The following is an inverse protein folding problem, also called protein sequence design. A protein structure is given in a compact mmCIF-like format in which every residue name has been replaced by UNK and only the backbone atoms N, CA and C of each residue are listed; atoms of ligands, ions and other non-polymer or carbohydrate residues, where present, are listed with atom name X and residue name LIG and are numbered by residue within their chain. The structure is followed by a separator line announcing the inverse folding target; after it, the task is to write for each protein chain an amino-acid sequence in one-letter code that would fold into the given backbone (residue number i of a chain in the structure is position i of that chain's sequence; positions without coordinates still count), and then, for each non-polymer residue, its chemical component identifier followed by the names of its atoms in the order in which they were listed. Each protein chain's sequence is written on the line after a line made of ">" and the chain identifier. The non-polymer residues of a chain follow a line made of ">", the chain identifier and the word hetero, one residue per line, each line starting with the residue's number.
data_IF_120732756926
#
_entry.id   IF_120732756926
#
_cell.length_a   1.000
_cell.length_b   1.000
_cell.length_c   1.000
_cell.angle_alpha   90.00
_cell.angle_beta   90.00
_cell.angle_gamma   90.00
#
_symmetry.space_group_name_H-M   'P 1'
#
loop_
_entity.id
_entity.type
_entity.pdbx_description
1 polymer ?
2 non-polymer ?
3 water ?
#
# COMPACT_ATOMS: atom_id res chain seq x y z
N UNK A 10 -10.33 23.58 -17.24
CA UNK A 10 -9.55 23.99 -16.08
C UNK A 10 -10.39 23.88 -14.80
N UNK A 11 -9.83 23.25 -13.78
CA UNK A 11 -10.50 23.08 -12.50
C UNK A 11 -9.65 23.69 -11.38
N UNK A 12 -10.09 23.49 -10.14
CA UNK A 12 -9.39 24.07 -9.00
C UNK A 12 -8.04 23.40 -8.74
N UNK A 13 -7.83 22.18 -9.24
CA UNK A 13 -6.57 21.49 -9.00
C UNK A 13 -5.43 22.08 -9.81
N UNK A 14 -5.73 22.65 -10.98
CA UNK A 14 -4.69 23.16 -11.85
C UNK A 14 -4.00 24.37 -11.24
N UNK A 15 -2.67 24.35 -11.25
CA UNK A 15 -1.87 25.46 -10.73
C UNK A 15 -0.78 25.80 -11.74
N UNK A 16 -0.30 27.03 -11.71
CA UNK A 16 0.83 27.40 -12.59
C UNK A 16 2.11 26.70 -12.16
N UNK A 17 3.02 26.56 -13.12
CA UNK A 17 4.26 25.83 -12.87
C UNK A 17 5.22 26.62 -11.99
N UNK A 18 5.11 27.96 -12.00
CA UNK A 18 6.00 28.77 -11.17
C UNK A 18 5.66 28.68 -9.69
N UNK A 19 4.41 28.32 -9.35
CA UNK A 19 4.02 28.21 -7.96
C UNK A 19 4.74 27.08 -7.24
N UNK A 20 5.36 26.16 -7.99
CA UNK A 20 6.13 25.07 -7.42
C UNK A 20 7.60 25.42 -7.38
N UNK A 21 8.27 25.05 -6.29
CA UNK A 21 9.69 25.31 -6.11
C UNK A 21 10.33 24.03 -5.57
N UNK A 22 10.77 23.17 -6.48
CA UNK A 22 11.40 21.91 -6.11
C UNK A 22 12.69 22.18 -5.34
N UNK A 23 13.06 21.23 -4.48
CA UNK A 23 14.23 21.42 -3.62
C UNK A 23 15.20 20.24 -3.73
N UNK A 24 14.90 19.14 -3.04
CA UNK A 24 15.79 18.00 -2.95
C UNK A 24 15.14 16.78 -3.58
N UNK A 25 15.91 16.01 -4.33
CA UNK A 25 15.41 14.79 -4.95
C UNK A 25 15.22 13.70 -3.90
N UNK A 26 14.11 12.97 -4.03
CA UNK A 26 13.78 11.90 -3.09
C UNK A 26 14.02 10.51 -3.64
N UNK A 27 14.01 10.35 -4.96
CA UNK A 27 14.20 9.07 -5.60
C UNK A 27 13.11 8.79 -6.60
N UNK A 28 13.19 7.61 -7.20
CA UNK A 28 12.23 7.16 -8.20
C UNK A 28 11.41 6.00 -7.65
N UNK A 29 10.43 5.58 -8.44
CA UNK A 29 9.50 4.56 -8.01
C UNK A 29 8.09 5.09 -7.99
N UNK A 30 7.10 4.19 -8.00
CA UNK A 30 5.69 4.55 -8.09
C UNK A 30 5.45 5.43 -9.32
N UNK A 31 5.78 4.85 -10.48
CA UNK A 31 5.70 5.49 -11.79
C UNK A 31 6.70 6.63 -11.96
N UNK A 32 7.73 6.69 -11.11
CA UNK A 32 8.93 7.45 -11.42
C UNK A 32 9.17 8.60 -10.44
N UNK A 33 10.26 9.32 -10.73
CA UNK A 33 10.81 10.46 -10.03
C UNK A 33 9.84 11.22 -9.12
N UNK A 34 10.26 11.44 -7.88
CA UNK A 34 9.52 12.26 -6.92
C UNK A 34 10.50 13.21 -6.25
N UNK A 35 10.13 14.48 -6.14
CA UNK A 35 10.97 15.51 -5.54
C UNK A 35 10.30 16.05 -4.29
N UNK A 36 11.12 16.40 -3.29
CA UNK A 36 10.65 17.19 -2.16
C UNK A 36 10.83 18.66 -2.51
N UNK A 37 9.74 19.42 -2.47
CA UNK A 37 9.78 20.82 -2.84
C UNK A 37 8.90 21.70 -1.99
N UNK A 38 8.46 22.83 -2.56
CA UNK A 38 7.63 23.78 -1.85
C UNK A 38 6.60 24.35 -2.81
N UNK A 39 5.42 24.66 -2.28
CA UNK A 39 4.32 25.13 -3.10
C UNK A 39 4.16 26.65 -2.97
N UNK A 40 2.98 27.11 -2.56
CA UNK A 40 2.71 28.54 -2.45
C UNK A 40 3.54 29.15 -1.33
N UNK A 41 4.69 29.71 -1.68
CA UNK A 41 5.59 30.26 -0.69
C UNK A 41 6.23 29.18 0.17
N UNK A 42 5.55 28.81 1.26
CA UNK A 42 6.04 27.76 2.16
C UNK A 42 4.94 26.73 2.34
N UNK A 43 5.13 25.56 1.73
CA UNK A 43 4.22 24.43 1.90
C UNK A 43 4.96 23.20 1.38
N UNK A 44 5.54 22.43 2.29
CA UNK A 44 6.33 21.27 1.89
C UNK A 44 5.44 20.24 1.21
N UNK A 45 5.79 19.89 -0.03
CA UNK A 45 5.00 18.97 -0.84
C UNK A 45 5.95 17.99 -1.52
N UNK A 46 5.36 16.97 -2.14
CA UNK A 46 6.07 16.04 -3.00
C UNK A 46 5.59 16.22 -4.43
N UNK A 47 6.54 16.27 -5.36
CA UNK A 47 6.25 16.50 -6.78
C UNK A 47 6.74 15.29 -7.56
N UNK A 48 5.80 14.51 -8.09
CA UNK A 48 6.13 13.40 -8.97
C UNK A 48 6.08 13.88 -10.42
N UNK A 49 7.24 13.84 -11.09
CA UNK A 49 7.36 14.29 -12.46
C UNK A 49 7.52 13.09 -13.39
N UNK A 50 7.20 13.30 -14.66
CA UNK A 50 7.29 12.23 -15.66
C UNK A 50 8.72 11.75 -15.84
N UNK A 57 3.83 9.28 -21.82
CA UNK A 57 2.39 9.13 -21.98
C UNK A 57 1.61 10.06 -21.06
N UNK A 58 0.69 10.85 -21.62
CA UNK A 58 -0.08 11.80 -20.81
C UNK A 58 -1.10 11.10 -19.91
N UNK A 59 -1.28 9.79 -20.04
CA UNK A 59 -2.09 9.05 -19.09
C UNK A 59 -1.52 9.11 -17.67
N UNK A 60 -0.29 9.57 -17.53
CA UNK A 60 0.36 9.79 -16.25
C UNK A 60 -0.46 10.72 -15.34
N UNK A 63 -3.52 8.70 -12.40
CA UNK A 63 -2.93 9.00 -11.10
C UNK A 63 -3.51 10.30 -10.53
N UNK A 64 -3.82 11.24 -11.42
CA UNK A 64 -4.33 12.54 -10.98
C UNK A 64 -5.85 12.60 -11.01
N UNK A 65 -6.47 12.10 -12.08
CA UNK A 65 -7.91 12.22 -12.23
C UNK A 65 -8.66 11.43 -11.16
N UNK A 66 -8.04 10.39 -10.62
CA UNK A 66 -8.72 9.56 -9.62
C UNK A 66 -8.51 10.10 -8.21
N UNK A 67 -7.33 10.67 -7.93
CA UNK A 67 -7.07 11.23 -6.61
C UNK A 67 -7.92 12.47 -6.32
N UNK A 68 -8.55 13.05 -7.34
CA UNK A 68 -9.39 14.23 -7.11
C UNK A 68 -10.66 13.87 -6.36
N UNK A 69 -11.21 12.68 -6.58
CA UNK A 69 -12.46 12.29 -5.95
C UNK A 69 -12.26 11.65 -4.58
N UNK A 70 -11.11 11.05 -4.33
CA UNK A 70 -10.86 10.29 -3.12
C UNK A 70 -10.10 11.16 -2.12
N UNK A 71 -10.64 11.27 -0.91
CA UNK A 71 -10.00 12.02 0.17
C UNK A 71 -10.22 11.26 1.48
N UNK A 72 -9.13 10.88 2.12
CA UNK A 72 -9.18 10.10 3.35
C UNK A 72 -7.88 10.29 4.10
N UNK A 73 -7.94 10.15 5.44
CA UNK A 73 -6.77 10.38 6.26
C UNK A 73 -5.69 9.31 6.06
N UNK A 74 -6.05 8.16 5.47
CA UNK A 74 -5.09 7.10 5.22
C UNK A 74 -4.78 6.92 3.73
N UNK A 75 -5.18 7.88 2.90
CA UNK A 75 -4.74 7.98 1.52
C UNK A 75 -3.88 9.22 1.36
N UNK A 76 -2.81 9.09 0.58
CA UNK A 76 -1.97 10.25 0.30
C UNK A 76 -2.81 11.28 -0.44
N UNK A 77 -2.84 12.50 0.09
CA UNK A 77 -3.75 13.52 -0.44
C UNK A 77 -3.10 14.26 -1.61
N UNK A 78 -3.84 14.37 -2.70
CA UNK A 78 -3.42 15.19 -3.83
C UNK A 78 -3.66 16.67 -3.51
N UNK A 79 -2.68 17.51 -3.88
CA UNK A 79 -2.79 18.95 -3.67
C UNK A 79 -3.12 19.70 -4.96
N UNK A 80 -2.37 19.45 -6.02
CA UNK A 80 -2.54 20.21 -7.26
C UNK A 80 -1.91 19.43 -8.41
N UNK A 81 -2.24 19.84 -9.63
CA UNK A 81 -1.78 19.18 -10.85
C UNK A 81 -1.31 20.24 -11.83
N UNK A 82 -0.24 19.93 -12.56
CA UNK A 82 0.21 20.71 -13.71
C UNK A 82 0.01 19.83 -14.93
N UNK A 83 -1.01 20.15 -15.74
CA UNK A 83 -1.48 19.23 -16.77
C UNK A 83 -0.63 19.23 -18.04
N UNK A 84 0.28 20.20 -18.21
CA UNK A 84 1.11 20.27 -19.40
C UNK A 84 2.49 19.69 -19.12
N UNK A 85 3.17 19.32 -20.20
CA UNK A 85 4.53 18.79 -20.10
C UNK A 85 5.48 19.88 -19.66
N UNK A 86 6.37 19.63 -18.67
CA UNK A 86 6.44 18.36 -17.94
C UNK A 86 5.37 18.26 -16.85
N UNK A 87 4.59 17.17 -16.90
CA UNK A 87 3.45 17.03 -16.00
C UNK A 87 3.93 16.77 -14.58
N UNK A 88 3.44 17.56 -13.63
CA UNK A 88 3.77 17.43 -12.23
C UNK A 88 2.55 16.95 -11.44
N UNK A 89 2.80 16.22 -10.37
CA UNK A 89 1.75 15.73 -9.47
C UNK A 89 2.17 16.11 -8.06
N UNK A 90 1.42 17.02 -7.43
CA UNK A 90 1.75 17.59 -6.13
C UNK A 90 0.89 16.92 -5.07
N UNK A 91 1.53 16.26 -4.10
CA UNK A 91 0.85 15.60 -3.00
C UNK A 91 1.52 15.99 -1.70
N UNK A 92 0.93 15.54 -0.59
CA UNK A 92 1.51 15.78 0.72
C UNK A 92 2.83 15.03 0.87
N UNK A 93 3.66 15.51 1.78
CA UNK A 93 4.98 14.96 2.03
C UNK A 93 4.93 14.00 3.21
N UNK A 94 5.47 12.79 3.01
CA UNK A 94 5.61 11.79 4.05
C UNK A 94 7.07 11.70 4.45
N UNK A 95 7.35 11.84 5.74
CA UNK A 95 8.74 12.01 6.19
C UNK A 95 9.53 10.72 6.08
N UNK A 96 8.93 9.59 6.47
CA UNK A 96 9.67 8.33 6.50
C UNK A 96 9.77 7.65 5.14
N UNK A 97 8.99 8.08 4.15
CA UNK A 97 9.10 7.52 2.82
C UNK A 97 8.31 6.23 2.66
N UNK A 98 8.82 5.34 1.80
CA UNK A 98 8.14 4.11 1.47
C UNK A 98 8.10 3.14 2.66
N UNK A 99 7.04 2.35 2.72
CA UNK A 99 6.92 1.35 3.78
C UNK A 99 7.93 0.23 3.58
N UNK A 100 8.14 -0.19 2.34
CA UNK A 100 9.12 -1.24 2.07
C UNK A 100 10.52 -0.81 2.49
N UNK A 101 10.89 0.44 2.19
CA UNK A 101 12.18 0.95 2.64
C UNK A 101 12.24 1.03 4.16
N UNK A 102 11.15 1.49 4.78
CA UNK A 102 11.13 1.62 6.24
C UNK A 102 11.31 0.28 6.92
N UNK A 103 10.65 -0.77 6.41
CA UNK A 103 10.81 -2.10 6.98
C UNK A 103 12.23 -2.63 6.80
N UNK A 104 12.81 -2.39 5.62
CA UNK A 104 14.16 -2.86 5.35
C UNK A 104 15.22 -1.99 6.00
N UNK A 105 14.90 -0.72 6.23
CA UNK A 105 15.87 0.24 6.75
C UNK A 105 16.29 -0.07 8.17
N UNK A 106 17.09 0.85 8.71
CA UNK A 106 17.66 0.64 10.04
C UNK A 106 16.60 0.72 11.14
N UNK A 107 15.52 1.45 10.89
CA UNK A 107 14.46 1.56 11.90
C UNK A 107 13.60 0.30 11.95
N UNK A 108 13.42 -0.38 10.82
CA UNK A 108 12.49 -1.49 10.76
C UNK A 108 12.86 -2.66 11.64
N UNK A 109 14.15 -2.85 11.91
CA UNK A 109 14.58 -4.00 12.71
C UNK A 109 14.03 -3.97 14.12
N UNK A 110 13.65 -2.79 14.63
CA UNK A 110 13.10 -2.67 15.97
C UNK A 110 11.59 -2.81 16.02
N UNK A 111 10.92 -2.80 14.86
CA UNK A 111 9.46 -2.95 14.83
C UNK A 111 9.05 -4.31 15.35
N UNK A 112 8.05 -4.33 16.22
CA UNK A 112 7.48 -5.55 16.76
C UNK A 112 6.06 -5.71 16.22
N UNK A 113 5.44 -6.85 16.55
CA UNK A 113 4.10 -7.14 16.06
C UNK A 113 3.07 -6.07 16.40
N UNK A 114 3.07 -5.46 17.61
CA UNK A 114 2.10 -4.37 17.85
C UNK A 114 2.21 -3.23 16.86
N UNK A 115 3.41 -2.81 16.50
CA UNK A 115 3.56 -1.73 15.53
C UNK A 115 3.17 -2.19 14.13
N UNK A 116 3.60 -3.38 13.72
CA UNK A 116 3.30 -3.88 12.38
C UNK A 116 1.81 -4.09 12.20
N UNK A 117 1.13 -4.65 13.20
CA UNK A 117 -0.32 -4.84 13.12
C UNK A 117 -1.03 -3.49 13.08
N UNK A 118 -0.58 -2.54 13.90
CA UNK A 118 -1.17 -1.21 13.87
C UNK A 118 -1.00 -0.55 12.50
N UNK A 119 0.16 -0.75 11.88
CA UNK A 119 0.36 -0.23 10.53
C UNK A 119 -0.56 -0.92 9.53
N UNK A 120 -0.76 -2.23 9.69
CA UNK A 120 -1.69 -2.94 8.82
C UNK A 120 -3.12 -2.46 9.02
N UNK A 121 -3.48 -2.11 10.26
CA UNK A 121 -4.82 -1.60 10.54
C UNK A 121 -5.05 -0.27 9.84
N UNK A 122 -4.04 0.60 9.83
CA UNK A 122 -4.17 1.88 9.13
C UNK A 122 -4.32 1.66 7.62
N UNK A 123 -3.56 0.71 7.07
CA UNK A 123 -3.66 0.42 5.64
C UNK A 123 -5.03 -0.12 5.31
N UNK A 124 -5.54 -1.04 6.13
CA UNK A 124 -6.89 -1.56 5.92
C UNK A 124 -7.94 -0.46 6.04
N UNK A 125 -7.69 0.53 6.89
CA UNK A 125 -8.63 1.65 7.01
C UNK A 125 -8.67 2.47 5.74
N UNK A 126 -7.51 2.72 5.13
CA UNK A 126 -7.49 3.43 3.85
C UNK A 126 -8.17 2.62 2.75
N UNK A 127 -7.92 1.31 2.71
CA UNK A 127 -8.56 0.47 1.72
C UNK A 127 -10.04 0.27 2.01
N UNK A 128 -10.44 0.38 3.28
CA UNK A 128 -11.87 0.34 3.60
C UNK A 128 -12.60 1.53 2.99
N UNK A 129 -11.95 2.70 2.96
CA UNK A 129 -12.53 3.85 2.29
C UNK A 129 -12.64 3.62 0.79
N UNK A 130 -11.58 3.07 0.19
CA UNK A 130 -11.63 2.69 -1.23
C UNK A 130 -12.74 1.68 -1.46
N UNK A 131 -12.97 0.79 -0.49
CA UNK A 131 -13.97 -0.26 -0.65
C UNK A 131 -15.37 0.31 -0.74
N UNK A 132 -15.74 1.18 0.21
CA UNK A 132 -17.07 1.75 0.22
C UNK A 132 -17.24 2.87 -0.80
N UNK A 133 -16.15 3.37 -1.39
CA UNK A 133 -16.23 4.28 -2.51
C UNK A 133 -16.41 3.55 -3.84
N UNK A 134 -16.38 2.21 -3.83
CA UNK A 134 -16.53 1.38 -5.03
C UNK A 134 -15.39 1.65 -6.02
N UNK A 135 -14.16 1.53 -5.52
CA UNK A 135 -12.96 1.70 -6.33
C UNK A 135 -12.06 0.49 -6.16
N UNK A 136 -11.06 0.39 -7.03
CA UNK A 136 -10.04 -0.66 -6.97
C UNK A 136 -8.68 0.00 -7.09
N UNK A 137 -7.73 -0.48 -6.29
CA UNK A 137 -6.38 0.08 -6.27
C UNK A 137 -5.48 -0.60 -7.31
N UNK A 138 -5.48 -1.93 -7.35
CA UNK A 138 -4.86 -2.80 -8.34
C UNK A 138 -3.34 -2.95 -8.15
N UNK A 139 -2.69 -2.16 -7.31
CA UNK A 139 -1.25 -2.30 -7.09
C UNK A 139 -0.92 -2.03 -5.64
N UNK A 140 -1.65 -2.69 -4.74
CA UNK A 140 -1.44 -2.51 -3.30
C UNK A 140 -0.28 -3.38 -2.84
N UNK A 141 0.74 -2.75 -2.27
CA UNK A 141 1.89 -3.45 -1.70
C UNK A 141 2.71 -2.45 -0.90
N UNK A 142 3.70 -2.96 -0.17
CA UNK A 142 4.48 -2.12 0.73
C UNK A 142 5.22 -1.03 -0.04
N UNK A 143 5.66 -1.32 -1.27
CA UNK A 143 6.37 -0.31 -2.04
C UNK A 143 5.49 0.89 -2.38
N UNK A 144 4.18 0.68 -2.46
CA UNK A 144 3.23 1.74 -2.78
C UNK A 144 2.50 2.26 -1.56
N UNK A 145 3.13 2.17 -0.38
CA UNK A 145 2.58 2.72 0.85
C UNK A 145 3.64 3.59 1.50
N UNK A 146 3.26 4.80 1.89
CA UNK A 146 4.18 5.78 2.43
C UNK A 146 3.98 5.91 3.94
N UNK A 147 5.09 6.19 4.64
CA UNK A 147 5.11 6.30 6.09
C UNK A 147 5.50 7.72 6.46
N UNK A 148 4.81 8.28 7.45
CA UNK A 148 5.12 9.60 7.93
C UNK A 148 5.47 9.62 9.41
N UNK A 149 5.18 10.72 10.08
CA UNK A 149 5.46 10.82 11.50
C UNK A 149 4.47 9.97 12.30
N UNK A 150 4.93 9.51 13.47
CA UNK A 150 4.09 8.74 14.39
C UNK A 150 3.64 7.41 13.79
N UNK A 151 4.48 6.83 12.92
CA UNK A 151 4.19 5.56 12.24
C UNK A 151 2.89 5.63 11.44
N UNK A 152 2.52 6.82 10.96
CA UNK A 152 1.35 6.97 10.13
C UNK A 152 1.63 6.38 8.75
N UNK A 153 0.77 5.46 8.32
CA UNK A 153 0.86 4.83 7.00
C UNK A 153 -0.31 5.27 6.14
N UNK A 154 -0.03 5.62 4.89
CA UNK A 154 -1.06 6.06 3.96
C UNK A 154 -0.88 5.35 2.62
N UNK A 155 -2.00 5.00 2.00
CA UNK A 155 -2.00 4.31 0.71
C UNK A 155 -1.72 5.31 -0.40
N UNK A 156 -0.91 4.90 -1.37
CA UNK A 156 -0.61 5.76 -2.51
C UNK A 156 -0.69 4.96 -3.81
N UNK A 157 -0.21 5.54 -4.91
CA UNK A 157 -0.15 4.85 -6.20
C UNK A 157 -1.53 4.55 -6.79
N UNK A 158 -2.15 5.55 -7.39
CA UNK A 158 -3.47 5.39 -7.99
C UNK A 158 -3.44 5.62 -9.49
N UNK A 159 -2.27 5.43 -10.11
CA UNK A 159 -2.16 5.51 -11.55
C UNK A 159 -2.95 4.44 -12.28
N UNK A 160 -3.20 3.31 -11.63
CA UNK A 160 -4.00 2.24 -12.22
C UNK A 160 -5.39 2.15 -11.62
N UNK A 161 -5.72 3.00 -10.65
CA UNK A 161 -6.98 2.87 -9.92
C UNK A 161 -8.19 2.96 -10.85
N UNK A 162 -9.16 2.07 -10.63
CA UNK A 162 -10.37 2.02 -11.43
C UNK A 162 -11.60 2.00 -10.54
N UNK A 163 -12.77 1.80 -11.14
CA UNK A 163 -14.01 1.67 -10.39
C UNK A 163 -14.47 0.21 -10.36
N UNK A 178 4.00 -7.07 -11.02
CA UNK A 178 3.74 -7.40 -9.63
C UNK A 178 2.88 -8.65 -9.48
N UNK A 179 3.29 -9.73 -10.16
CA UNK A 179 2.53 -10.97 -10.13
C UNK A 179 2.46 -11.53 -8.71
N UNK A 180 3.53 -11.37 -7.94
CA UNK A 180 3.57 -11.93 -6.59
C UNK A 180 2.58 -11.27 -5.65
N UNK A 181 2.11 -10.06 -5.97
CA UNK A 181 1.13 -9.36 -5.15
C UNK A 181 -0.27 -9.37 -5.73
N UNK A 182 -0.47 -9.99 -6.90
CA UNK A 182 -1.72 -9.88 -7.64
C UNK A 182 -2.51 -11.17 -7.53
N UNK A 183 -3.81 -11.05 -7.26
CA UNK A 183 -4.67 -12.22 -7.22
C UNK A 183 -4.63 -12.94 -8.56
N UNK A 184 -4.67 -14.27 -8.57
CA UNK A 184 -4.52 -14.99 -9.85
C UNK A 184 -5.60 -14.66 -10.86
N UNK A 185 -6.85 -14.46 -10.43
CA UNK A 185 -7.91 -14.12 -11.37
C UNK A 185 -7.72 -12.73 -11.96
N UNK A 186 -6.95 -11.86 -11.31
CA UNK A 186 -6.64 -10.54 -11.86
C UNK A 186 -5.42 -10.58 -12.78
N UNK A 187 -4.39 -11.36 -12.41
CA UNK A 187 -3.19 -11.42 -13.23
C UNK A 187 -3.45 -12.18 -14.53
N UNK A 188 -4.29 -13.21 -14.48
CA UNK A 188 -4.55 -14.05 -15.65
C UNK A 188 -5.65 -13.49 -16.54
N UNK A 189 -6.73 -12.98 -15.94
CA UNK A 189 -7.93 -12.62 -16.69
C UNK A 189 -8.29 -11.15 -16.58
N UNK A 190 -7.56 -10.36 -15.81
CA UNK A 190 -7.90 -8.96 -15.65
C UNK A 190 -9.08 -8.69 -14.75
N UNK A 191 -9.48 -9.66 -13.93
CA UNK A 191 -10.60 -9.49 -13.01
C UNK A 191 -10.09 -8.72 -11.79
N UNK A 192 -9.92 -7.42 -11.95
CA UNK A 192 -9.48 -6.54 -10.88
C UNK A 192 -10.72 -6.03 -10.13
N UNK A 193 -10.90 -6.51 -8.90
CA UNK A 193 -11.96 -6.07 -8.02
C UNK A 193 -11.35 -5.65 -6.69
N UNK A 194 -12.21 -5.18 -5.78
CA UNK A 194 -11.75 -4.90 -4.42
C UNK A 194 -11.34 -6.20 -3.73
N UNK A 195 -11.83 -7.35 -4.20
CA UNK A 195 -11.43 -8.62 -3.62
C UNK A 195 -10.04 -9.03 -4.07
N UNK A 196 -9.60 -8.57 -5.25
CA UNK A 196 -8.21 -8.78 -5.64
C UNK A 196 -7.28 -7.89 -4.84
N UNK A 197 -7.74 -6.70 -4.45
CA UNK A 197 -6.97 -5.87 -3.53
C UNK A 197 -6.84 -6.56 -2.17
N UNK A 198 -7.89 -7.26 -1.74
CA UNK A 198 -7.82 -8.01 -0.48
C UNK A 198 -6.73 -9.08 -0.56
N UNK A 199 -6.61 -9.73 -1.71
CA UNK A 199 -5.51 -10.67 -1.92
C UNK A 199 -4.17 -9.99 -1.75
N UNK A 200 -3.99 -8.82 -2.38
CA UNK A 200 -2.75 -8.08 -2.25
C UNK A 200 -2.47 -7.72 -0.81
N UNK A 201 -3.52 -7.42 -0.05
CA UNK A 201 -3.35 -7.08 1.36
C UNK A 201 -2.78 -8.26 2.16
N UNK A 202 -3.25 -9.46 1.86
CA UNK A 202 -2.71 -10.64 2.52
C UNK A 202 -1.23 -10.81 2.25
N UNK A 203 -0.81 -10.59 1.01
CA UNK A 203 0.62 -10.59 0.68
C UNK A 203 1.34 -9.50 1.46
N UNK A 204 0.74 -8.31 1.52
CA UNK A 204 1.35 -7.21 2.27
C UNK A 204 1.54 -7.56 3.74
N UNK A 205 0.65 -8.37 4.31
CA UNK A 205 0.83 -8.80 5.69
C UNK A 205 2.11 -9.61 5.85
N UNK A 206 2.47 -10.40 4.85
CA UNK A 206 3.73 -11.15 4.91
C UNK A 206 4.93 -10.22 4.82
N UNK A 207 4.81 -9.13 4.05
CA UNK A 207 5.88 -8.13 4.02
C UNK A 207 6.07 -7.51 5.40
N UNK A 208 4.97 -7.26 6.12
CA UNK A 208 5.08 -6.67 7.44
C UNK A 208 5.69 -7.63 8.44
N UNK A 209 5.25 -8.89 8.43
CA UNK A 209 5.69 -9.86 9.42
C UNK A 209 7.08 -10.42 9.13
N UNK A 210 7.68 -10.10 7.98
CA UNK A 210 9.05 -10.51 7.68
C UNK A 210 9.99 -9.33 7.53
N UNK A 211 9.56 -8.12 7.93
CA UNK A 211 10.37 -6.91 7.83
C UNK A 211 10.71 -6.59 6.38
N UNK A 212 9.77 -6.85 5.48
CA UNK A 212 9.89 -6.40 4.11
C UNK A 212 10.47 -7.39 3.12
N UNK A 213 10.57 -8.66 3.48
CA UNK A 213 11.12 -9.65 2.56
C UNK A 213 10.20 -9.85 1.36
N UNK A 214 10.79 -10.28 0.25
CA UNK A 214 10.02 -10.52 -0.97
C UNK A 214 9.16 -11.77 -0.79
N UNK A 215 7.90 -11.75 -1.17
CA UNK A 215 7.06 -12.94 -1.02
C UNK A 215 7.49 -14.05 -1.97
N UNK A 216 7.10 -15.26 -1.61
CA UNK A 216 7.45 -16.47 -2.37
C UNK A 216 8.96 -16.53 -2.63
N UNK A 217 9.78 -16.66 -1.58
CA UNK A 217 11.23 -16.59 -1.76
C UNK A 217 11.74 -17.73 -2.65
N UNK A 218 12.69 -17.39 -3.52
CA UNK A 218 13.28 -18.36 -4.41
C UNK A 218 12.40 -18.81 -5.55
N UNK A 219 11.27 -18.15 -5.79
CA UNK A 219 10.35 -18.49 -6.87
C UNK A 219 10.30 -17.37 -7.88
N UNK A 220 10.29 -17.72 -9.16
CA UNK A 220 10.15 -16.75 -10.24
C UNK A 220 8.67 -16.52 -10.49
N UNK A 221 8.35 -15.52 -11.32
CA UNK A 221 6.96 -15.13 -11.51
C UNK A 221 6.11 -16.27 -12.08
N UNK A 222 6.62 -16.95 -13.10
CA UNK A 222 5.84 -18.02 -13.71
C UNK A 222 5.69 -19.21 -12.77
N UNK A 223 6.65 -19.41 -11.85
CA UNK A 223 6.49 -20.46 -10.85
C UNK A 223 5.46 -20.07 -9.80
N UNK A 224 5.43 -18.78 -9.43
CA UNK A 224 4.44 -18.29 -8.48
C UNK A 224 3.04 -18.48 -9.05
N UNK A 225 2.85 -18.12 -10.32
CA UNK A 225 1.53 -18.20 -10.93
C UNK A 225 1.08 -19.65 -11.08
N UNK A 226 2.02 -20.56 -11.36
CA UNK A 226 1.67 -21.97 -11.50
C UNK A 226 1.23 -22.56 -10.16
N UNK A 227 2.03 -22.37 -9.12
CA UNK A 227 1.75 -23.04 -7.84
C UNK A 227 0.55 -22.43 -7.13
N UNK A 228 0.36 -21.11 -7.25
CA UNK A 228 -0.77 -20.47 -6.57
C UNK A 228 -2.09 -20.93 -7.18
N UNK A 229 -2.14 -21.07 -8.50
CA UNK A 229 -3.36 -21.56 -9.14
C UNK A 229 -3.68 -22.97 -8.69
N UNK A 230 -2.66 -23.79 -8.46
CA UNK A 230 -2.87 -25.14 -7.98
C UNK A 230 -3.19 -25.20 -6.49
N UNK A 231 -3.13 -24.07 -5.78
CA UNK A 231 -3.52 -24.02 -4.38
C UNK A 231 -2.40 -23.73 -3.40
N UNK A 232 -1.15 -23.53 -3.84
CA UNK A 232 -0.08 -23.25 -2.90
C UNK A 232 -0.27 -21.89 -2.25
N UNK A 233 0.04 -21.81 -0.96
CA UNK A 233 0.02 -20.56 -0.22
C UNK A 233 1.28 -20.47 0.62
N UNK A 234 1.73 -19.24 0.88
CA UNK A 234 2.93 -19.05 1.68
C UNK A 234 2.71 -19.58 3.09
N UNK A 235 3.73 -20.18 3.71
CA UNK A 235 3.54 -20.71 5.07
C UNK A 235 3.50 -19.61 6.11
N UNK A 236 3.25 -19.97 7.36
CA UNK A 236 3.26 -18.99 8.44
C UNK A 236 4.68 -18.46 8.64
N UNK A 237 4.89 -17.15 8.59
CA UNK A 237 6.23 -16.62 8.83
C UNK A 237 6.70 -16.96 10.22
N UNK A 238 8.02 -17.05 10.44
CA UNK A 238 8.53 -17.37 11.78
C UNK A 238 8.13 -16.29 12.79
N UNK A 239 7.76 -16.75 13.98
CA UNK A 239 7.28 -15.95 15.11
C UNK A 239 5.93 -15.29 14.84
N UNK A 240 5.35 -15.46 13.67
CA UNK A 240 4.02 -14.92 13.41
C UNK A 240 2.96 -15.83 14.04
N UNK A 241 2.00 -15.27 14.78
CA UNK A 241 0.95 -16.11 15.36
C UNK A 241 0.10 -16.75 14.27
N UNK A 242 -0.37 -17.97 14.56
CA UNK A 242 -1.21 -18.67 13.60
C UNK A 242 -2.45 -17.88 13.24
N UNK A 243 -3.03 -17.17 14.23
CA UNK A 243 -4.25 -16.41 13.99
C UNK A 243 -4.05 -15.34 12.94
N UNK A 244 -2.88 -14.71 12.91
CA UNK A 244 -2.60 -13.72 11.88
C UNK A 244 -2.36 -14.38 10.53
N UNK A 245 -1.81 -15.59 10.52
CA UNK A 245 -1.63 -16.30 9.25
C UNK A 245 -2.96 -16.79 8.70
N UNK A 246 -3.91 -17.14 9.56
CA UNK A 246 -5.23 -17.53 9.09
C UNK A 246 -5.91 -16.37 8.37
N UNK A 247 -5.69 -15.15 8.85
CA UNK A 247 -6.23 -13.98 8.16
C UNK A 247 -5.63 -13.83 6.78
N UNK A 248 -4.34 -14.16 6.63
CA UNK A 248 -3.70 -14.12 5.33
C UNK A 248 -4.35 -15.13 4.38
N UNK A 249 -4.53 -16.36 4.84
CA UNK A 249 -5.11 -17.40 3.98
C UNK A 249 -6.54 -17.03 3.59
N UNK A 250 -7.28 -16.40 4.48
CA UNK A 250 -8.62 -15.91 4.13
C UNK A 250 -8.54 -14.91 2.99
N UNK A 251 -7.55 -14.02 3.02
CA UNK A 251 -7.32 -13.10 1.91
C UNK A 251 -6.88 -13.83 0.65
N UNK A 252 -6.42 -15.08 0.77
CA UNK A 252 -5.89 -15.84 -0.36
C UNK A 252 -6.84 -16.93 -0.84
N UNK A 253 -8.12 -16.85 -0.48
CA UNK A 253 -9.06 -17.87 -0.92
C UNK A 253 -9.22 -17.83 -2.43
N UNK A 254 -9.39 -19.00 -3.03
CA UNK A 254 -9.48 -19.10 -4.48
C UNK A 254 -10.69 -18.34 -5.00
N UNK A 255 -11.82 -18.44 -4.31
CA UNK A 255 -13.02 -17.73 -4.72
C UNK A 255 -12.96 -16.30 -4.20
N UNK A 256 -12.94 -15.29 -5.08
CA UNK A 256 -12.79 -13.90 -4.60
C UNK A 256 -13.91 -13.46 -3.68
N UNK A 257 -15.15 -13.89 -3.93
CA UNK A 257 -16.27 -13.47 -3.09
C UNK A 257 -16.11 -13.96 -1.66
N UNK A 258 -15.40 -15.07 -1.46
CA UNK A 258 -15.18 -15.61 -0.13
C UNK A 258 -14.07 -14.90 0.63
N UNK A 259 -13.36 -13.98 -0.02
CA UNK A 259 -12.35 -13.20 0.68
C UNK A 259 -13.02 -12.15 1.57
N UNK A 260 -12.40 -11.84 2.70
CA UNK A 260 -13.02 -10.90 3.64
C UNK A 260 -12.98 -9.46 3.11
N UNK A 261 -13.81 -8.63 3.72
CA UNK A 261 -13.85 -7.21 3.38
C UNK A 261 -12.77 -6.45 4.16
N UNK A 262 -12.40 -5.28 3.62
CA UNK A 262 -11.46 -4.43 4.34
C UNK A 262 -12.07 -3.87 5.62
N UNK A 263 -13.40 -3.69 5.63
CA UNK A 263 -14.09 -3.32 6.86
C UNK A 263 -13.85 -4.37 7.95
N UNK A 264 -13.90 -5.65 7.58
CA UNK A 264 -13.59 -6.72 8.53
C UNK A 264 -12.11 -6.73 8.88
N UNK A 265 -11.23 -6.55 7.89
CA UNK A 265 -9.79 -6.57 8.14
C UNK A 265 -9.38 -5.46 9.09
N UNK A 266 -9.96 -4.26 8.93
CA UNK A 266 -9.62 -3.15 9.81
C UNK A 266 -10.01 -3.45 11.25
N UNK A 267 -11.24 -3.93 11.46
CA UNK A 267 -11.71 -4.22 12.81
C UNK A 267 -10.92 -5.36 13.44
N UNK A 268 -10.53 -6.35 12.64
CA UNK A 268 -9.78 -7.49 13.17
C UNK A 268 -8.39 -7.05 13.65
N UNK A 269 -7.70 -6.23 12.85
CA UNK A 269 -6.35 -5.83 13.19
C UNK A 269 -6.32 -4.78 14.31
N UNK A 270 -7.31 -3.90 14.37
CA UNK A 270 -7.35 -2.91 15.44
C UNK A 270 -7.58 -3.55 16.81
N UNK A 271 -8.35 -4.64 16.86
CA UNK A 271 -8.67 -5.32 18.10
C UNK A 271 -7.80 -6.55 18.33
N UNK A 272 -6.68 -6.68 17.60
CA UNK A 272 -5.98 -7.97 17.52
C UNK A 272 -5.48 -8.43 18.88
N UNK A 273 -4.79 -7.56 19.62
CA UNK A 273 -4.12 -7.98 20.84
C UNK A 273 -5.03 -8.04 22.06
N UNK A 274 -6.31 -7.67 21.91
CA UNK A 274 -7.28 -7.87 22.97
C UNK A 274 -8.23 -9.04 22.68
N UNK A 275 -8.69 -9.16 21.43
CA UNK A 275 -9.72 -10.13 21.09
C UNK A 275 -9.18 -11.42 20.48
N UNK A 276 -7.97 -11.40 19.92
CA UNK A 276 -7.46 -12.54 19.18
C UNK A 276 -6.21 -13.15 19.82
N UNK A 277 -5.23 -12.33 20.19
CA UNK A 277 -4.00 -12.80 20.82
C UNK A 277 -3.78 -12.05 22.12
N UNK A 278 -4.61 -12.29 23.14
CA UNK A 278 -4.44 -11.55 24.40
C UNK A 278 -3.21 -11.97 25.19
N UNK A 279 -2.61 -13.12 24.89
CA UNK A 279 -1.42 -13.59 25.56
C UNK A 279 -0.20 -13.55 24.65
N UNK A 280 -0.19 -12.61 23.70
CA UNK A 280 0.98 -12.40 22.87
C UNK A 280 2.16 -11.98 23.72
N UNK A 281 3.33 -12.56 23.44
CA UNK A 281 4.55 -12.17 24.13
C UNK A 281 5.62 -11.81 23.11
N UNK A 282 6.39 -10.75 23.35
CA UNK A 282 7.42 -10.36 22.38
C UNK A 282 8.48 -11.43 22.24
N UNK A 283 9.04 -11.54 21.03
CA UNK A 283 10.05 -12.53 20.74
C UNK A 283 11.34 -11.94 20.24
N UNK A 284 12.10 -12.73 19.48
CA UNK A 284 13.38 -12.25 18.95
C UNK A 284 13.19 -11.15 17.93
N UNK A 285 12.20 -11.30 17.03
CA UNK A 285 11.97 -10.34 15.97
C UNK A 285 10.56 -9.76 15.94
N UNK A 286 9.57 -10.49 16.41
CA UNK A 286 8.20 -9.99 16.43
C UNK A 286 7.65 -9.94 17.86
#
# INVERSE_FOLDING_TARGET
>A
GHMQTQGLAKDAWEIPRESLRLEVKLGQGCFGEVWMGTWNGTTRVAIKTLKPGTMSPEAFLQEAQVMKKLRHEKLVQLYAVVSEEPIYIVTEYMSKGSLLDFLKGETGKYLRLPQLVDMAAQIASGMAYVERMNYVHRDLRAANILVGENLVCKVADFGLARLIEDNEYTARQGAKFPIKWTAPEAALYGRFTIKSDVWSFGILLTELTTKGRVPYPGMVNREVLDQVERGYRMPCPPECPESLHDLMCQCWRKEPEERPTFEYLQAFLEDYFTSTEPQYQPGENL
#
